data_IF_057498508415
#
_entry.id   IF_057498508415
#
_cell.length_a   1.000
_cell.length_b   1.000
_cell.length_c   1.000
_cell.angle_alpha   90.00
_cell.angle_beta   90.00
_cell.angle_gamma   90.00
#
_symmetry.space_group_name_H-M   'P 1'
#
loop_
_entity.id
_entity.type
_entity.pdbx_description
1 polymer ?
#
# COMPACT_ATOMS: atom_id res chain seq x y z
N UNK A 1 27.07 5.71 14.63
CA UNK A 1 26.16 6.26 14.02
C UNK A 1 24.89 6.37 14.45
N UNK A 2 24.26 5.39 14.42
CA UNK A 2 22.49 4.47 15.03
C UNK A 2 22.44 5.16 17.01
N UNK A 3 23.61 4.42 17.56
CA UNK A 3 23.72 4.45 18.86
C UNK A 3 24.19 6.19 19.37
N UNK A 4 24.51 6.67 18.83
CA UNK A 4 24.70 8.32 18.68
C UNK A 4 23.73 9.05 19.03
N UNK A 5 22.39 8.90 17.78
CA UNK A 5 21.51 9.56 17.09
C UNK A 5 20.31 9.10 17.98
N UNK A 6 20.25 8.19 18.65
CA UNK A 6 19.31 7.56 19.92
C UNK A 6 19.03 8.47 20.54
N UNK A 7 19.91 8.97 21.92
CA UNK A 7 19.25 10.07 22.25
C UNK A 7 18.50 11.42 22.29
N UNK A 8 19.03 11.66 21.11
CA UNK A 8 17.98 12.74 20.34
C UNK A 8 16.85 12.33 19.76
N UNK A 9 16.60 10.58 19.56
CA UNK A 9 15.06 10.32 19.35
C UNK A 9 14.69 9.84 20.48
N UNK A 10 14.85 9.65 21.77
CA UNK A 10 14.47 8.92 22.94
C UNK A 10 13.53 9.91 23.67
N UNK A 11 13.59 11.66 22.97
CA UNK A 11 12.57 12.34 23.38
C UNK A 11 11.46 12.53 22.48
N UNK A 12 11.50 11.57 21.32
CA UNK A 12 9.83 11.50 20.51
C UNK A 12 9.67 10.27 20.62
N UNK A 13 9.04 9.10 21.67
CA UNK A 13 8.77 8.12 22.27
C UNK A 13 7.26 7.77 21.59
N UNK A 14 6.30 8.16 20.73
CA UNK A 14 5.40 7.47 20.16
C UNK A 14 5.19 8.52 18.77
N UNK A 15 6.01 10.05 18.68
CA UNK A 15 5.89 10.53 17.93
C UNK A 15 6.68 10.25 16.39
N UNK A 16 7.90 9.77 17.24
CA UNK A 16 9.09 9.41 15.32
C UNK A 16 9.13 8.39 14.98
N UNK A 17 8.27 7.32 15.02
CA UNK A 17 7.58 6.18 14.54
C UNK A 17 6.48 6.24 13.70
N UNK A 18 5.16 6.92 14.09
CA UNK A 18 4.41 7.73 13.35
C UNK A 18 4.83 8.71 12.38
N UNK A 19 5.52 9.47 12.82
CA UNK A 19 6.52 10.35 11.52
C UNK A 19 7.07 9.18 10.24
N UNK A 20 7.42 8.19 10.87
CA UNK A 20 8.23 7.31 9.65
C UNK A 20 6.97 6.92 9.14
N UNK A 21 6.30 6.06 9.68
CA UNK A 21 5.09 5.45 9.01
C UNK A 21 4.48 6.63 8.05
N UNK A 22 3.83 7.76 8.48
CA UNK A 22 3.45 9.14 7.48
C UNK A 22 4.16 8.87 6.70
N UNK A 23 5.68 9.31 6.36
CA UNK A 23 6.30 9.66 5.47
C UNK A 23 6.79 8.14 4.68
N UNK A 24 6.41 6.85 5.51
CA UNK A 24 6.32 5.88 3.96
C UNK A 24 5.39 5.81 3.45
N UNK A 25 4.12 6.32 3.81
CA UNK A 25 2.93 6.40 3.33
C UNK A 25 2.89 7.13 2.20
N UNK A 26 3.15 8.51 2.03
CA UNK A 26 3.54 9.05 1.02
C UNK A 26 3.82 8.58 -0.22
N UNK A 27 4.94 7.31 0.06
CA UNK A 27 5.34 6.88 -1.10
C UNK A 27 4.51 5.34 -1.59
N UNK A 28 4.33 4.71 -0.47
CA UNK A 28 3.98 3.06 -0.74
C UNK A 28 2.69 3.17 -1.20
N UNK A 29 1.76 4.15 -0.91
CA UNK A 29 0.27 3.85 -0.83
C UNK A 29 -0.17 4.32 -2.52
N UNK A 30 0.44 5.47 -2.88
CA UNK A 30 0.21 5.56 -4.89
C UNK A 30 0.98 4.61 -5.14
N UNK A 31 2.31 4.14 -5.51
CA UNK A 31 3.13 3.00 -5.64
C UNK A 31 1.64 1.64 -5.76
N UNK A 32 1.91 1.13 -4.49
CA UNK A 32 1.20 0.01 -4.43
C UNK A 32 -0.23 -0.03 -5.20
N UNK A 33 -0.82 1.24 -5.15
CA UNK A 33 -2.25 1.47 -6.10
C UNK A 33 -2.26 1.20 -7.66
N UNK A 34 -0.56 1.71 -8.12
CA UNK A 34 -0.87 1.84 -9.11
C UNK A 34 0.06 1.03 -9.80
N UNK A 35 0.51 -0.51 -8.56
CA UNK A 35 1.17 -2.22 -9.20
C UNK A 35 -0.17 -2.65 -9.07
N UNK A 36 -1.08 -2.71 -8.72
CA UNK A 36 -1.72 -3.93 -7.91
C UNK A 36 -3.12 -3.18 -9.71
N UNK A 37 -2.88 -2.10 -9.97
CA UNK A 37 -3.56 -1.78 -11.01
C UNK A 37 -2.88 -1.86 -12.39
N UNK A 38 -1.89 -2.01 -12.30
CA UNK A 38 -1.02 -2.60 -13.62
C UNK A 38 -0.89 -4.28 -13.64
N UNK A 39 -1.21 -4.68 -12.42
CA UNK A 39 -1.02 -6.41 -12.08
C UNK A 39 -2.16 -7.18 -12.90
N UNK A 40 -3.57 -6.35 -12.19
CA UNK A 40 -4.99 -7.22 -11.99
C UNK A 40 -5.59 -6.62 -12.78
N UNK A 41 -5.44 -5.19 -13.44
CA UNK A 41 -6.72 -4.14 -14.59
C UNK A 41 -5.84 -3.96 -15.85
N UNK A 42 -5.69 -4.73 -16.57
CA UNK A 42 -4.91 -4.77 -17.40
C UNK A 42 -5.52 -3.88 -18.49
N UNK A 43 -6.63 -3.01 -18.20
CA UNK A 43 -7.46 -2.05 -19.19
C UNK A 43 -6.64 -0.43 -18.80
N UNK A 44 -5.95 -0.20 -17.44
CA UNK A 44 -5.70 0.87 -16.82
C UNK A 44 -4.89 1.14 -17.50
N UNK A 45 -5.26 2.94 -18.28
CA UNK A 45 -3.83 3.04 -19.12
C UNK A 45 -2.80 4.13 -18.22
N UNK A 46 -1.21 3.65 -19.04
CA UNK A 46 -0.30 4.35 -18.70
C UNK A 46 -0.33 5.81 -18.17
N UNK A 47 -1.31 6.68 -18.48
CA UNK A 47 -1.65 7.61 -18.70
C UNK A 47 -2.51 8.03 -16.92
N UNK A 48 -3.32 7.17 -17.40
CA UNK A 48 -4.12 7.20 -16.17
C UNK A 48 -3.56 6.79 -14.64
N UNK A 49 -2.30 6.07 -14.95
CA UNK A 49 -1.24 5.32 -13.86
C UNK A 49 -0.87 7.21 -13.17
N UNK A 50 0.29 7.42 -13.82
CA UNK A 50 0.66 8.70 -13.93
C UNK A 50 -0.14 9.88 -13.30
N UNK A 51 -1.35 10.49 -13.89
CA UNK A 51 -2.29 11.12 -13.24
C UNK A 51 -2.87 10.75 -11.67
N UNK A 52 -2.92 9.47 -11.67
CA UNK A 52 -3.51 9.22 -10.39
C UNK A 52 -2.58 9.20 -9.05
N UNK A 53 -1.28 8.71 -9.35
CA UNK A 53 -0.26 8.71 -8.85
C UNK A 53 -0.10 10.72 -7.87
N UNK A 54 0.27 11.00 -9.29
CA UNK A 54 0.36 12.90 -8.93
C UNK A 54 -1.12 13.10 -7.87
N UNK A 55 -2.40 12.94 -8.01
CA UNK A 55 -3.47 13.44 -7.26
C UNK A 55 -3.79 12.33 -5.84
N UNK A 56 -3.29 11.16 -5.84
CA UNK A 56 -2.87 10.59 -5.02
C UNK A 56 -1.90 11.23 -3.99
N UNK A 57 -0.57 11.40 -4.49
CA UNK A 57 0.59 12.03 -3.36
C UNK A 57 0.22 13.53 -3.03
N UNK A 58 -0.86 14.48 -4.14
CA UNK A 58 -1.20 15.67 -3.50
C UNK A 58 -2.53 15.44 -2.55
N UNK A 59 -3.10 14.81 -2.60
CA UNK A 59 -4.34 14.30 -1.50
C UNK A 59 -3.59 13.98 -0.47
N UNK A 60 -2.92 12.76 -0.60
CA UNK A 60 -2.31 12.43 0.86
C UNK A 60 -1.25 13.49 1.94
N UNK A 61 -0.65 14.68 0.91
CA UNK A 61 0.23 15.65 1.85
C UNK A 61 -0.94 16.78 1.97
N UNK A 62 -1.89 16.43 1.47
CA UNK A 62 -3.02 17.67 2.22
C UNK A 62 -3.52 17.30 3.19
N UNK A 63 -4.48 16.19 3.16
CA UNK A 63 -4.80 15.58 4.34
C UNK A 63 -4.04 15.16 5.19
N UNK A 64 -2.61 15.10 5.07
CA UNK A 64 -1.94 14.46 6.23
C UNK A 64 -1.57 16.24 6.72
N UNK A 65 -0.72 16.84 6.81
CA UNK A 65 -0.55 17.83 6.97
C UNK A 65 -0.98 19.58 6.69
N UNK A 66 -1.86 19.53 5.65
CA UNK A 66 -2.73 20.75 5.51
C UNK A 66 -3.97 20.81 6.62
N UNK A 67 -4.65 20.11 6.31
CA UNK A 67 -5.76 20.24 6.68
C UNK A 67 -6.46 19.37 8.35
N UNK A 68 -5.07 18.56 8.54
CA UNK A 68 -4.73 18.07 10.06
C UNK A 68 -6.59 17.19 10.14
N UNK A 69 -6.53 16.48 9.75
CA UNK A 69 -7.51 15.54 9.69
C UNK A 69 -7.67 14.87 11.11
N UNK A 70 -8.60 14.72 12.02
CA UNK A 70 -8.48 13.94 12.46
C UNK A 70 -8.90 12.30 13.03
N UNK A 71 -8.06 11.67 11.69
CA UNK A 71 -8.08 10.55 11.68
C UNK A 71 -6.90 9.88 11.13
N UNK A 72 -6.64 8.62 11.84
CA UNK A 72 -5.39 7.83 11.93
C UNK A 72 -5.15 7.98 10.54
N UNK A 73 -3.82 7.57 10.17
CA UNK A 73 -3.27 7.56 8.57
C UNK A 73 -3.54 6.35 7.82
N UNK A 74 -3.45 5.11 8.59
CA UNK A 74 -4.35 4.46 7.81
C UNK A 74 -5.54 4.28 7.41
N UNK A 75 -6.53 4.79 8.00
CA UNK A 75 -7.79 5.50 7.38
C UNK A 75 -7.91 6.17 6.13
N UNK A 76 -6.49 7.45 5.90
CA UNK A 76 -6.09 8.30 4.97
C UNK A 76 -5.14 7.42 3.76
N UNK A 77 -4.52 6.02 3.81
CA UNK A 77 -4.32 5.04 3.22
C UNK A 77 -5.65 4.45 2.17
N UNK A 78 -6.48 4.21 3.10
CA UNK A 78 -7.41 3.88 2.70
C UNK A 78 -8.57 4.62 1.50
N UNK A 79 -8.64 5.66 1.72
CA UNK A 79 -9.28 6.31 1.65
C UNK A 79 -8.25 6.86 -0.47
N UNK A 80 -7.42 7.03 0.21
CA UNK A 80 -5.87 7.04 -1.31
C UNK A 80 -6.07 6.18 -1.76
N UNK A 81 -6.20 4.72 -1.55
CA UNK A 81 -6.44 3.96 -2.29
C UNK A 81 -7.29 3.63 -3.43
N UNK A 82 -8.46 4.12 -2.64
CA UNK A 82 -10.18 4.38 -2.98
C UNK A 82 -10.10 5.41 -4.44
N UNK A 83 -9.68 6.32 -3.79
CA UNK A 83 -9.18 7.76 -4.75
C UNK A 83 -8.47 7.30 -5.74
N UNK A 84 -6.85 6.90 -5.84
CA UNK A 84 -6.04 6.11 -6.59
C UNK A 84 -6.85 5.57 -7.51
N UNK A 85 -7.83 4.50 -7.40
CA UNK A 85 -8.40 3.80 -7.94
C UNK A 85 -9.44 4.09 -9.40
N UNK A 86 -10.02 5.06 -8.84
CA UNK A 86 -11.11 6.45 -9.20
C UNK A 86 -10.89 6.96 -10.65
N UNK A 87 -9.81 7.60 -9.99
CA UNK A 87 -8.67 8.68 -11.05
C UNK A 87 -8.18 7.74 -12.31
N UNK A 88 -7.82 6.42 -11.96
CA UNK A 88 -6.98 5.25 -12.83
C UNK A 88 -8.39 5.33 -13.78
N UNK A 89 -9.07 4.92 -13.34
CA UNK A 89 -10.50 4.65 -14.40
C UNK A 89 -10.74 5.50 -14.92
N UNK A 90 -10.98 6.85 -14.27
CA UNK A 90 -11.85 8.02 -14.62
C UNK A 90 -11.02 8.35 -15.73
N UNK A 91 -9.57 8.22 -15.55
CA UNK A 91 -8.75 9.15 -16.93
C UNK A 91 -8.92 7.87 -17.82
N UNK A 92 -8.56 6.86 -17.66
CA UNK A 92 -8.28 5.39 -18.73
C UNK A 92 -9.52 5.43 -19.52
N UNK A 93 -10.78 6.11 -18.59
CA UNK A 93 -12.30 5.96 -19.50
C UNK A 93 -12.23 6.87 -21.11
N UNK A 94 -10.99 7.90 -20.76
CA UNK A 94 -11.01 9.35 -21.93
C UNK A 94 -9.59 8.92 -22.63
N UNK A 95 -8.69 8.43 -21.87
CA UNK A 95 -7.46 8.11 -22.83
C UNK A 95 -7.45 6.32 -22.04
N UNK A 96 -7.73 5.60 -23.43
CA UNK A 96 -8.35 4.28 -23.44
C UNK A 96 -6.82 3.17 -23.43
N UNK A 97 -6.18 2.75 -23.22
CA UNK A 97 -4.96 2.08 -23.35
C UNK A 97 -5.36 1.41 -24.56
N UNK A 98 -4.57 1.39 -25.42
CA UNK A 98 -4.36 1.12 -26.81
C UNK A 98 -3.73 -0.39 -26.98
N UNK A 99 -2.90 -0.31 -25.89
CA UNK A 99 -1.88 -1.57 -26.22
C UNK A 99 -2.08 -2.92 -24.78
N UNK A 100 -3.49 -2.83 -24.42
CA UNK A 100 -2.98 -4.27 -23.53
C UNK A 100 -2.17 -4.87 -23.07
N UNK A 101 -1.62 -4.87 -22.09
CA UNK A 101 -0.94 -5.83 -21.29
C UNK A 101 -1.38 -7.35 -21.44
N UNK A 102 -0.79 -7.86 -22.16
CA UNK A 102 -1.07 -9.43 -22.66
C UNK A 102 -0.22 -10.09 -21.96
N UNK A 103 -0.37 -10.61 -20.50
CA UNK A 103 0.59 -11.95 -19.69
C UNK A 103 0.90 -12.64 -20.73
N UNK A 104 1.78 -13.18 -21.07
CA UNK A 104 1.92 -13.80 -22.16
C UNK A 104 3.36 -14.77 -21.42
N UNK A 105 2.56 -15.68 -20.33
CA UNK A 105 3.34 -16.61 -19.68
C UNK A 105 4.13 -17.25 -20.74
N UNK A 106 5.67 -16.95 -20.61
CA UNK A 106 6.80 -17.64 -21.68
C UNK A 106 7.26 -18.94 -20.48
N UNK A 107 6.94 -19.58 -19.63
CA UNK A 107 7.24 -20.88 -19.28
C UNK A 107 8.91 -20.58 -18.64
N UNK A 108 9.02 -19.54 -18.43
CA UNK A 108 10.67 -19.40 -18.48
C UNK A 108 11.11 -19.57 -16.51
N UNK A 109 9.70 -19.87 -15.91
CA UNK A 109 9.90 -19.88 -14.37
C UNK A 109 9.30 -21.11 -14.01
N UNK A 110 9.02 -22.39 -13.34
CA UNK A 110 7.83 -22.52 -12.89
C UNK A 110 7.70 -21.78 -11.75
N UNK A 111 6.35 -21.54 -11.72
CA UNK A 111 5.71 -21.30 -10.56
C UNK A 111 4.90 -22.27 -9.95
N UNK A 112 5.46 -23.23 -9.48
CA UNK A 112 4.98 -24.14 -8.61
C UNK A 112 4.88 -23.90 -7.02
N UNK A 113 4.19 -24.41 -6.42
CA UNK A 113 3.79 -24.15 -4.90
C UNK A 113 4.91 -25.32 -4.55
N UNK A 114 5.59 -24.96 -3.47
CA UNK A 114 6.30 -25.96 -2.50
C UNK A 114 5.12 -26.65 -2.16
N UNK A 115 5.53 -28.21 -1.48
CA UNK A 115 4.51 -29.48 -1.21
C UNK A 115 4.23 -28.87 0.52
N UNK A 116 5.03 -27.98 0.87
CA UNK A 116 4.41 -27.40 2.35
C UNK A 116 3.51 -26.17 2.67
N UNK A 117 3.57 -25.73 1.09
CA UNK A 117 3.01 -24.03 1.30
C UNK A 117 1.55 -23.96 1.91
N UNK A 118 0.73 -24.85 1.71
CA UNK A 118 -0.61 -24.81 2.15
C UNK A 118 -0.72 -25.48 3.62
N UNK A 119 0.24 -26.14 4.10
CA UNK A 119 0.58 -26.27 5.65
C UNK A 119 0.28 -25.07 6.06
N UNK A 120 2.09 -24.48 5.83
CA UNK A 120 2.78 -23.61 6.72
C UNK A 120 1.84 -22.27 6.32
N UNK A 121 0.90 -22.41 5.46
CA UNK A 121 -0.18 -20.67 5.23
C UNK A 121 -1.35 -21.10 6.47
N UNK A 122 -1.64 -22.36 6.58
CA UNK A 122 -3.00 -22.26 7.55
C UNK A 122 -2.41 -22.26 9.08
N UNK A 123 -1.10 -23.03 8.81
CA UNK A 123 -0.68 -22.33 10.58
C UNK A 123 0.09 -20.93 10.30
N UNK A 124 0.30 -20.54 9.88
CA UNK A 124 0.73 -19.16 9.98
C UNK A 124 -0.74 -17.81 10.79
N UNK A 125 -1.71 -18.74 9.99
CA UNK A 125 -2.90 -17.62 9.92
C UNK A 125 -3.72 -18.08 11.04
N UNK A 126 -3.50 -19.62 11.74
CA UNK A 126 -4.39 -19.79 12.80
C UNK A 126 -3.51 -19.36 13.84
N UNK A 127 -1.91 -19.26 14.08
CA UNK A 127 -1.38 -18.68 14.65
C UNK A 127 -1.17 -16.71 14.79
N UNK A 128 -1.60 -16.42 14.12
CA UNK A 128 -1.99 -14.91 14.14
C UNK A 128 -3.23 -14.84 14.72
N UNK A 129 -4.48 -15.68 14.17
CA UNK A 129 -5.57 -15.42 15.04
C UNK A 129 -5.68 -15.98 16.43
N UNK A 130 -5.10 -16.89 16.30
CA UNK A 130 -4.50 -17.47 18.00
C UNK A 130 -3.97 -16.23 18.88
N UNK A 131 -2.74 -15.20 18.40
CA UNK A 131 -2.41 -14.95 19.31
C UNK A 131 -3.44 -13.70 19.45
N UNK A 132 -4.21 -13.08 18.30
CA UNK A 132 -5.13 -12.18 18.17
C UNK A 132 -6.52 -12.35 19.49
N UNK A 133 -6.75 -13.60 19.41
CA UNK A 133 -7.88 -14.06 20.66
C UNK A 133 -7.25 -13.75 21.80
N UNK A 134 -6.42 -14.60 22.04
CA UNK A 134 -5.26 -14.96 23.44
C UNK A 134 -4.88 -13.30 23.69
N UNK A 135 -4.52 -12.42 23.05
CA UNK A 135 -4.43 -10.84 23.74
C UNK A 135 -5.84 -10.46 23.85
N UNK A 136 -6.52 -10.47 22.91
CA UNK A 136 -7.67 -10.17 23.08
C UNK A 136 -8.60 -10.22 24.29
N UNK A 137 -8.12 -11.54 25.20
CA UNK A 137 -8.85 -12.09 26.04
C UNK A 137 -8.05 -11.56 27.31
N UNK A 138 -6.68 -11.40 27.12
CA UNK A 138 -5.33 -11.11 28.01
C UNK A 138 -5.66 -9.00 28.45
N UNK A 139 -6.21 -8.79 27.31
CA UNK A 139 -6.28 -7.27 27.58
C UNK A 139 -8.17 -7.07 28.50
#
# INVERSE_FOLDING_TARGET
VAILIAPLVAGAPDGLYDLLQKLNGIFFIPIASVMLAGLFLPKISAQGAKVAMCVGLAFYISATFIFKVDIHFVHIWGIEFVLNMAVMFAVTYFYPNQNPFQPKDQGLVEIEEWKHTKAFSSILVLLIVGIYIWLGWLI
#
